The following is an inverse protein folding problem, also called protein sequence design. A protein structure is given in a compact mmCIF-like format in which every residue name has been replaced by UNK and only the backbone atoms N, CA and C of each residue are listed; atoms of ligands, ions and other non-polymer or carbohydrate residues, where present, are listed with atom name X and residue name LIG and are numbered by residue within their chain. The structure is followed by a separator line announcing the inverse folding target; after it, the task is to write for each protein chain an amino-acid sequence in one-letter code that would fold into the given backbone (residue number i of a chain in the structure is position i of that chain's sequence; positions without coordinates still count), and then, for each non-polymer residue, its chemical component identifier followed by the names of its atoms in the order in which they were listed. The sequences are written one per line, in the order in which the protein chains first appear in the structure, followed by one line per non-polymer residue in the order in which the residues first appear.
data_IF_257412694483
#
_entry.id   IF_257412694483
#
_cell.length_a   1.000
_cell.length_b   1.000
_cell.length_c   1.000
_cell.angle_alpha   90.00
_cell.angle_beta   90.00
_cell.angle_gamma   90.00
#
_symmetry.space_group_name_H-M   'P 1'
#
loop_
_entity.id
_entity.type
_entity.pdbx_description
1 polymer ?
#
# COMPACT_ATOMS: atom_id res chain seq x y z
N UNK A 1 50.71 20.77 39.38
CA UNK A 1 50.40 20.70 38.09
C UNK A 1 48.77 20.28 37.86
N UNK A 2 47.87 21.40 37.35
CA UNK A 2 46.65 21.46 37.01
C UNK A 2 46.47 20.40 36.18
N UNK A 3 45.30 19.95 36.02
CA UNK A 3 44.95 18.61 34.31
C UNK A 3 43.47 19.31 33.89
N UNK A 4 43.58 19.55 32.56
CA UNK A 4 42.36 19.09 32.19
C UNK A 4 41.50 17.56 32.15
N UNK A 5 39.91 17.65 33.03
CA UNK A 5 39.83 16.91 33.24
C UNK A 5 38.96 15.99 31.68
N UNK A 6 39.21 14.57 31.37
CA UNK A 6 38.79 13.63 30.79
C UNK A 6 37.48 13.05 31.05
N UNK A 7 36.27 13.57 29.70
CA UNK A 7 35.16 13.63 29.69
C UNK A 7 34.84 12.05 29.50
N UNK A 8 33.58 11.48 29.74
CA UNK A 8 33.40 10.59 29.58
C UNK A 8 31.44 10.56 29.88
N UNK A 9 30.64 9.90 28.71
CA UNK A 9 29.13 9.97 29.41
C UNK A 9 28.99 9.01 29.54
N UNK A 10 28.24 7.90 30.19
CA UNK A 10 27.42 6.99 30.27
C UNK A 10 25.38 7.10 30.37
N UNK A 11 24.87 6.78 29.16
CA UNK A 11 23.33 7.13 29.54
C UNK A 11 22.33 5.82 29.74
N UNK A 12 21.80 5.74 30.15
CA UNK A 12 20.60 5.11 30.75
C UNK A 12 18.90 5.54 30.52
N UNK A 13 18.10 4.93 29.17
CA UNK A 13 18.74 4.17 28.65
C UNK A 13 19.67 4.47 27.55
N UNK A 14 19.72 3.75 26.74
CA UNK A 14 21.10 4.02 25.35
C UNK A 14 20.24 4.69 24.08
N UNK A 15 18.86 4.87 24.17
CA UNK A 15 18.37 5.55 23.40
C UNK A 15 17.28 6.47 24.11
N UNK A 16 17.48 7.98 23.44
CA UNK A 16 15.83 8.82 24.12
C UNK A 16 14.43 8.39 23.57
N UNK A 17 13.57 8.02 24.77
CA UNK A 17 12.09 7.73 24.37
C UNK A 17 11.64 8.73 24.77
N UNK A 18 10.83 9.27 24.17
CA UNK A 18 9.85 10.37 24.29
C UNK A 18 8.77 10.10 25.64
N UNK A 19 8.53 10.52 26.80
CA UNK A 19 7.87 10.65 28.08
C UNK A 19 8.61 9.66 29.02
N UNK A 20 9.64 9.16 28.57
CA UNK A 20 10.44 8.33 29.58
C UNK A 20 11.70 9.36 30.32
N UNK A 21 11.99 9.24 31.55
CA UNK A 21 13.32 9.82 32.06
C UNK A 21 14.72 9.53 31.51
N UNK A 22 15.71 10.25 30.86
CA UNK A 22 16.54 9.62 30.53
C UNK A 22 17.59 9.83 31.28
N UNK A 23 18.95 8.89 32.28
CA UNK A 23 19.65 9.30 32.83
C UNK A 23 21.13 9.23 31.94
N UNK A 24 21.83 10.73 32.45
CA UNK A 24 23.01 10.86 31.83
C UNK A 24 24.14 10.79 33.18
N UNK A 25 24.91 10.30 32.93
CA UNK A 25 26.20 10.21 34.19
C UNK A 25 27.73 10.81 33.68
N UNK A 26 27.68 12.20 33.95
CA UNK A 26 29.34 12.49 33.37
C UNK A 26 30.16 11.90 33.97
N UNK A 27 31.07 10.94 33.73
CA UNK A 27 32.07 10.54 34.07
C UNK A 27 33.23 11.68 33.94
N UNK A 28 34.00 12.52 35.09
CA UNK A 28 35.11 13.25 34.39
C UNK A 28 36.49 12.71 35.28
N UNK A 29 37.43 12.23 34.55
CA UNK A 29 38.67 12.19 34.98
C UNK A 29 39.77 12.88 35.34
N UNK A 30 40.05 13.42 36.28
CA UNK A 30 40.95 14.37 36.68
C UNK A 30 42.52 13.89 37.44
N UNK A 31 43.42 14.25 36.61
CA UNK A 31 44.90 13.88 36.72
C UNK A 31 45.09 14.49 38.51
N UNK A 32 44.81 15.60 38.57
CA UNK A 32 44.84 16.17 39.79
C UNK A 32 44.01 16.99 40.23
N UNK A 33 43.80 17.08 41.69
CA UNK A 33 42.11 18.18 42.07
C UNK A 33 42.20 19.43 41.49
N UNK A 34 41.13 19.58 40.73
CA UNK A 34 40.95 20.68 40.15
C UNK A 34 39.40 21.36 40.23
N UNK A 35 40.09 23.03 40.31
CA UNK A 35 38.38 23.90 40.98
C UNK A 35 38.09 23.93 39.55
N UNK A 36 36.48 23.91 39.77
CA UNK A 36 35.99 23.71 38.28
C UNK A 36 34.28 24.06 39.28
N UNK A 37 33.79 25.42 38.71
CA UNK A 37 32.90 26.51 39.03
C UNK A 37 31.42 25.51 38.60
N UNK A 38 31.33 25.00 37.50
CA UNK A 38 30.39 24.62 37.34
C UNK A 38 30.71 23.24 36.59
N UNK A 39 29.60 22.29 36.36
CA UNK A 39 29.38 21.30 35.23
C UNK A 39 28.14 21.36 34.37
N UNK A 40 27.86 21.62 33.32
CA UNK A 40 26.65 21.61 33.17
C UNK A 40 25.79 20.62 32.16
N UNK A 41 25.35 19.67 32.06
CA UNK A 41 25.09 18.66 31.61
C UNK A 41 23.73 19.10 30.76
N UNK A 42 23.83 18.91 29.47
CA UNK A 42 22.54 19.41 28.64
C UNK A 42 22.06 18.34 27.40
N UNK A 43 20.92 17.93 27.33
CA UNK A 43 20.59 17.53 26.02
C UNK A 43 19.83 18.83 25.27
N UNK A 44 20.16 18.38 23.89
CA UNK A 44 19.66 19.21 23.20
C UNK A 44 19.31 18.52 21.75
N UNK A 45 18.02 19.25 21.37
CA UNK A 45 17.74 18.70 19.67
C UNK A 45 17.24 19.48 18.94
N UNK A 46 18.55 19.36 17.98
CA UNK A 46 18.43 20.34 16.51
C UNK A 46 17.64 20.29 15.30
N UNK A 47 16.68 21.21 14.54
CA UNK A 47 15.70 20.73 13.64
C UNK A 47 16.88 21.40 12.35
N UNK A 48 16.97 20.84 11.25
CA UNK A 48 17.64 21.68 10.34
C UNK A 48 16.79 21.23 9.20
N UNK A 49 16.49 22.53 8.39
CA UNK A 49 14.93 21.97 7.10
C UNK A 49 15.57 22.83 6.03
N UNK A 50 15.69 22.78 5.29
CA UNK A 50 15.84 23.53 4.04
C UNK A 50 14.72 23.28 3.02
N UNK A 51 14.29 23.80 1.81
CA UNK A 51 13.14 24.31 0.69
C UNK A 51 13.82 24.60 -0.58
N UNK A 52 14.98 23.56 -0.96
CA UNK A 52 15.64 23.84 -2.10
C UNK A 52 16.80 24.88 -2.15
N UNK A 53 17.09 25.86 -2.91
CA UNK A 53 18.09 26.58 -2.67
C UNK A 53 18.17 27.56 -1.56
N UNK A 54 17.64 27.63 -0.52
CA UNK A 54 17.81 28.35 0.19
C UNK A 54 18.48 28.01 1.61
N UNK A 55 19.19 29.06 2.19
CA UNK A 55 19.96 28.58 3.61
C UNK A 55 18.57 27.80 4.51
N UNK A 56 19.94 26.82 5.09
CA UNK A 56 18.75 25.94 5.64
C UNK A 56 18.22 26.65 7.35
N UNK A 57 17.30 26.67 7.35
CA UNK A 57 16.82 27.05 8.92
C UNK A 57 17.26 25.95 9.68
N UNK A 58 18.03 26.27 11.19
CA UNK A 58 18.19 26.03 12.28
C UNK A 58 17.40 26.21 13.83
N UNK A 59 16.69 25.25 13.95
CA UNK A 59 15.74 25.72 14.91
C UNK A 59 16.14 24.29 16.61
N UNK A 60 16.13 25.40 17.49
CA UNK A 60 16.46 24.23 18.85
C UNK A 60 14.75 24.02 19.23
N UNK A 61 14.74 22.52 19.26
CA UNK A 61 13.67 21.91 19.58
C UNK A 61 13.44 21.32 20.78
N UNK A 62 14.04 21.02 21.70
CA UNK A 62 14.45 20.96 22.95
C UNK A 62 15.88 21.10 23.36
N UNK A 63 15.79 22.08 24.63
CA UNK A 63 17.10 21.99 25.46
C UNK A 63 16.58 21.99 27.00
N UNK A 64 17.11 20.56 27.21
CA UNK A 64 17.05 20.38 28.98
C UNK A 64 18.67 20.18 29.58
N UNK A 65 18.73 21.26 30.83
CA UNK A 65 19.66 21.46 31.51
C UNK A 65 19.83 21.06 32.89
N UNK A 66 21.09 20.50 33.30
CA UNK A 66 21.03 20.43 34.55
C UNK A 66 22.81 20.51 34.95
N UNK A 67 22.73 21.62 35.88
CA UNK A 67 23.97 22.52 36.56
C UNK A 67 24.29 21.70 37.76
N UNK A 68 25.88 21.21 37.92
CA UNK A 68 26.31 20.51 39.09
C UNK A 68 27.20 21.64 39.50
N UNK A 69 27.60 22.17 40.87
CA UNK A 69 28.36 22.71 41.08
C UNK A 69 29.28 22.09 42.72
N UNK A 70 30.21 21.20 41.62
CA UNK A 70 31.15 20.68 42.94
C UNK A 70 32.28 21.31 43.70
N UNK A 71 32.48 22.30 42.99
CA UNK A 71 33.57 23.82 43.31
C UNK A 71 34.91 23.21 43.29
N UNK A 72 35.17 21.36 43.65
CA UNK A 72 36.60 21.21 43.32
C UNK A 72 36.39 19.40 42.51
N UNK A 73 37.08 18.83 41.18
CA UNK A 73 36.95 17.42 41.08
C UNK A 73 37.96 17.09 42.05
N UNK A 74 38.02 15.89 42.62
CA UNK A 74 38.87 15.05 43.00
C UNK A 74 39.80 14.30 42.27
N UNK A 75 40.89 14.40 42.44
CA UNK A 75 41.89 13.30 41.88
C UNK A 75 41.07 12.14 41.32
N UNK A 76 41.19 11.06 40.28
CA UNK A 76 40.47 10.09 39.85
C UNK A 76 39.28 10.36 39.33
N UNK A 77 38.10 9.74 39.03
CA UNK A 77 36.93 9.62 38.63
C UNK A 77 36.15 10.57 39.75
N UNK A 78 35.14 11.50 38.91
CA UNK A 78 34.11 11.90 39.22
C UNK A 78 32.87 11.63 38.75
N UNK A 79 31.95 11.56 39.55
CA UNK A 79 30.59 10.69 38.68
C UNK A 79 29.56 11.77 38.95
N UNK A 80 28.89 12.72 37.69
CA UNK A 80 27.83 13.38 37.94
C UNK A 80 26.62 12.76 37.63
N UNK A 81 25.76 12.53 38.39
CA UNK A 81 24.01 12.12 37.26
C UNK A 81 23.27 13.08 37.19
N UNK A 82 22.70 13.15 35.79
CA UNK A 82 21.74 13.90 35.91
C UNK A 82 20.20 13.15 35.31
N UNK A 83 18.58 13.38 35.39
CA UNK A 83 17.59 12.81 35.18
C UNK A 83 17.06 13.91 34.11
N UNK A 84 16.62 13.38 33.44
CA UNK A 84 16.11 14.48 31.75
C UNK A 84 15.08 14.28 31.80
N UNK A 85 13.91 14.59 32.44
CA UNK A 85 12.27 14.58 31.72
C UNK A 85 12.11 14.59 30.70
N UNK A 86 11.95 13.46 29.47
CA UNK A 86 11.70 14.19 28.11
C UNK A 86 10.30 14.43 28.00
N UNK A 87 9.95 15.02 27.27
CA UNK A 87 8.43 15.76 26.78
C UNK A 87 7.98 14.33 25.72
N UNK A 88 6.93 14.09 25.63
CA UNK A 88 6.15 13.11 25.43
C UNK A 88 6.06 13.38 23.81
N UNK A 89 5.86 14.40 23.10
CA UNK A 89 5.82 15.17 22.11
C UNK A 89 7.04 14.84 21.17
N UNK A 90 8.21 14.68 21.23
CA UNK A 90 9.73 15.07 20.75
C UNK A 90 9.90 13.93 19.62
N UNK A 91 10.03 14.77 18.52
CA UNK A 91 10.18 13.67 17.39
C UNK A 91 11.10 12.71 17.35
N UNK A 92 10.91 11.66 16.64
CA UNK A 92 12.56 10.75 16.59
C UNK A 92 13.73 11.72 15.83
N UNK A 93 14.59 11.31 15.81
CA UNK A 93 16.10 11.33 14.89
C UNK A 93 16.05 11.04 14.08
N UNK A 94 15.98 11.67 13.03
CA UNK A 94 16.04 12.21 11.48
C UNK A 94 16.90 11.98 10.82
N UNK A 95 17.32 11.69 9.47
CA UNK A 95 18.38 12.54 8.16
C UNK A 95 18.18 12.00 7.27
N UNK A 96 17.37 12.90 6.44
CA UNK A 96 16.88 13.41 5.73
C UNK A 96 17.48 14.03 4.51
N UNK A 97 17.41 14.62 3.35
CA UNK A 97 18.10 15.35 2.16
C UNK A 97 17.53 17.14 2.62
N UNK A 98 16.27 17.01 2.72
CA UNK A 98 15.34 18.52 3.20
C UNK A 98 15.54 18.66 4.91
N UNK A 99 15.56 18.06 5.44
CA UNK A 99 15.48 17.77 7.26
C UNK A 99 16.17 16.81 7.81
N UNK A 100 16.60 17.54 8.77
CA UNK A 100 16.84 16.52 9.66
C UNK A 100 16.76 17.15 11.00
N UNK A 101 16.90 15.66 12.34
CA UNK A 101 16.77 16.24 13.65
C UNK A 101 17.74 15.43 14.77
N UNK A 102 18.42 15.90 15.31
CA UNK A 102 19.77 15.58 15.76
C UNK A 102 19.35 15.77 17.49
N UNK A 103 19.61 14.54 18.27
CA UNK A 103 20.08 14.88 19.60
C UNK A 103 21.39 15.00 20.14
N UNK A 104 21.69 15.78 20.90
CA UNK A 104 23.11 15.73 21.48
C UNK A 104 23.00 16.31 22.88
N UNK A 105 24.02 14.87 23.68
CA UNK A 105 24.10 15.73 24.93
C UNK A 105 24.89 16.47 24.94
N UNK A 106 25.39 17.31 25.71
CA UNK A 106 27.01 18.24 26.11
C UNK A 106 26.66 18.55 27.49
N UNK A 107 28.44 18.15 27.30
CA UNK A 107 28.77 18.10 28.92
C UNK A 107 30.04 19.08 28.87
N UNK A 108 29.67 20.71 29.73
CA UNK A 108 30.36 21.36 29.61
C UNK A 108 31.05 21.51 31.28
N UNK A 109 32.43 22.05 31.21
CA UNK A 109 32.95 22.04 32.48
C UNK A 109 33.79 23.24 32.53
N UNK A 110 32.95 24.23 33.70
CA UNK A 110 33.59 25.67 33.64
C UNK A 110 34.59 25.51 34.45
N UNK A 111 35.90 25.78 34.30
CA UNK A 111 37.50 25.46 35.04
C UNK A 111 37.92 27.39 35.29
N UNK A 112 37.87 28.09 36.18
CA UNK A 112 38.05 29.82 36.94
C UNK A 112 39.79 29.57 36.44
N UNK A 113 39.83 30.31 35.64
CA UNK A 113 41.01 31.08 35.20
C UNK A 113 42.08 30.19 34.30
N UNK A 114 41.03 29.13 33.50
CA UNK A 114 41.55 27.94 32.81
C UNK A 114 41.01 27.97 31.34
N UNK A 115 40.90 27.01 30.77
CA UNK A 115 39.95 26.81 29.33
C UNK A 115 39.02 25.51 29.91
N UNK A 116 37.93 25.92 29.01
CA UNK A 116 36.91 24.92 29.79
C UNK A 116 36.75 23.72 29.21
N UNK A 117 36.47 22.59 29.64
CA UNK A 117 36.24 21.68 29.28
C UNK A 117 34.65 21.12 28.58
N UNK A 118 34.24 21.20 27.26
CA UNK A 118 33.12 20.96 26.20
C UNK A 118 33.22 19.78 25.35
N UNK A 119 32.72 18.94 25.77
CA UNK A 119 32.12 17.40 25.00
C UNK A 119 30.97 17.10 25.07
N UNK A 120 30.75 16.86 23.55
CA UNK A 120 29.27 16.37 22.68
C UNK A 120 29.46 15.14 22.33
N UNK A 121 28.10 14.59 22.28
CA UNK A 121 27.76 13.25 22.19
C UNK A 121 26.42 12.82 21.73
N UNK A 122 26.17 12.21 20.79
CA UNK A 122 25.72 11.65 20.05
C UNK A 122 24.02 10.77 20.71
N UNK A 123 23.08 11.20 20.75
CA UNK A 123 21.75 11.04 21.56
C UNK A 123 20.95 10.08 19.75
N UNK A 124 19.97 9.07 20.03
CA UNK A 124 19.01 8.83 18.98
C UNK A 124 17.98 8.86 19.78
N UNK A 125 16.87 9.60 19.45
CA UNK A 125 15.31 9.61 19.72
C UNK A 125 14.50 8.92 18.67
N UNK A 126 14.06 7.74 19.26
CA UNK A 126 13.85 6.57 18.40
C UNK A 126 11.94 7.21 18.21
N UNK A 127 11.58 8.36 18.73
CA UNK A 127 10.29 8.66 18.29
C UNK A 127 9.29 8.60 19.18
N UNK A 128 8.11 8.97 19.91
CA UNK A 128 6.97 8.96 20.90
C UNK A 128 6.34 7.32 20.23
N UNK A 129 5.79 6.92 21.28
CA UNK A 129 4.88 5.36 21.32
C UNK A 129 3.58 5.66 20.59
N UNK A 130 3.88 5.12 19.73
CA UNK A 130 2.68 4.83 18.54
C UNK A 130 1.30 4.53 18.99
N UNK A 131 0.35 4.58 19.06
CA UNK A 131 -1.33 3.61 18.79
C UNK A 131 -0.74 2.48 18.28
N UNK A 132 -1.14 1.25 19.66
CA UNK A 132 -0.79 0.02 19.30
C UNK A 132 -1.77 -0.45 18.11
N UNK A 133 -1.18 -0.65 16.89
CA UNK A 133 -2.13 -1.02 15.66
C UNK A 133 -1.88 -2.11 15.85
N UNK A 134 -3.28 -3.06 15.78
CA UNK A 134 -3.74 -4.13 14.96
C UNK A 134 -3.21 -4.16 13.45
N UNK A 135 -2.11 -5.23 12.95
CA UNK A 135 -2.06 -5.86 11.66
C UNK A 135 -3.37 -6.11 11.19
N UNK A 136 -3.82 -5.27 9.94
CA UNK A 136 -5.38 -5.69 9.58
C UNK A 136 -4.96 -5.96 8.02
N UNK A 137 -4.92 -6.89 7.31
CA UNK A 137 -4.78 -6.75 5.73
C UNK A 137 -5.69 -5.90 5.08
N UNK A 138 -5.07 -5.32 4.14
CA UNK A 138 -6.05 -4.39 3.11
C UNK A 138 -6.00 -4.91 1.58
N UNK A 139 -6.65 -4.59 1.10
CA UNK A 139 -6.85 -4.66 -0.65
C UNK A 139 -6.73 -2.93 -1.28
N UNK A 140 -5.60 -2.98 -1.86
CA UNK A 140 -5.97 -1.47 -2.76
C UNK A 140 -6.21 -2.05 -4.06
N UNK A 141 -6.83 -1.38 -4.81
CA UNK A 141 -7.49 -1.43 -6.10
C UNK A 141 -6.60 0.02 -6.98
N UNK A 142 -6.13 -0.08 -8.21
CA UNK A 142 -5.86 1.18 -8.99
C UNK A 142 -7.06 1.70 -9.50
N UNK A 143 -8.24 1.04 -9.49
CA UNK A 143 -9.40 1.97 -9.72
C UNK A 143 -10.55 1.54 -8.62
N UNK A 144 -11.24 2.64 -8.45
CA UNK A 144 -12.29 2.16 -7.00
C UNK A 144 -13.31 1.50 -8.02
N UNK A 145 -13.46 1.88 -9.41
CA UNK A 145 -15.09 1.26 -9.65
C UNK A 145 -14.43 -0.47 -10.57
N UNK A 146 -12.98 -1.24 -10.36
CA UNK A 146 -12.68 -1.95 -10.44
C UNK A 146 -12.14 -2.08 -12.22
N UNK A 147 -12.34 -3.21 -12.47
CA UNK A 147 -11.50 -3.22 -13.91
C UNK A 147 -11.94 -2.65 -15.01
N UNK A 148 -11.47 -1.77 -15.74
CA UNK A 148 -11.64 -0.46 -16.49
C UNK A 148 -11.12 -1.06 -17.91
N UNK A 149 -12.07 -0.68 -19.23
CA UNK A 149 -12.44 -1.32 -20.09
C UNK A 149 -10.57 -1.35 -21.41
N UNK A 150 -10.29 -2.55 -21.56
CA UNK A 150 -8.60 -2.00 -22.10
C UNK A 150 -7.85 -1.25 -21.15
N UNK A 151 -7.81 -1.21 -20.15
CA UNK A 151 -6.45 -0.61 -18.48
C UNK A 151 -6.38 -1.38 -18.20
N UNK A 152 -4.92 -1.69 -17.98
CA UNK A 152 -4.45 -2.63 -16.68
C UNK A 152 -5.30 -2.57 -15.45
N UNK A 153 -5.45 -3.26 -14.52
CA UNK A 153 -6.18 -3.26 -13.51
C UNK A 153 -4.65 -3.98 -12.54
N UNK A 154 -4.98 -3.28 -11.71
CA UNK A 154 -4.09 -4.03 -9.70
C UNK A 154 -4.50 -4.28 -8.83
N UNK A 155 -4.66 -5.12 -8.20
CA UNK A 155 -5.09 -5.21 -6.77
C UNK A 155 -3.46 -5.58 -6.09
N UNK A 156 -3.42 -5.25 -4.85
CA UNK A 156 -2.79 -5.33 -3.91
C UNK A 156 -3.24 -5.52 -2.84
N UNK A 157 -2.76 -6.99 -1.86
CA UNK A 157 -3.04 -7.13 -0.73
C UNK A 157 -1.76 -7.04 0.47
N UNK A 158 -1.97 -5.97 1.32
CA UNK A 158 -1.02 -5.71 2.55
C UNK A 158 -1.53 -6.41 3.42
N UNK A 159 -0.60 -7.09 4.39
CA UNK A 159 -0.23 -7.45 5.51
C UNK A 159 -0.87 -6.18 6.61
N UNK A 160 -0.60 -5.45 6.49
CA UNK A 160 -0.41 -4.10 7.18
C UNK A 160 0.14 -2.80 6.43
N UNK A 161 -1.31 -2.04 6.85
CA UNK A 161 -0.78 -0.56 6.60
C UNK A 161 -0.13 0.51 7.55
N UNK A 162 0.27 -0.61 8.53
CA UNK A 162 0.86 0.02 9.49
C UNK A 162 2.40 -0.81 10.00
N UNK A 163 3.65 -0.48 10.22
CA UNK A 163 4.82 -1.12 10.09
C UNK A 163 5.82 -0.84 11.17
N UNK A 164 6.38 -1.40 11.81
CA UNK A 164 7.75 -0.81 12.60
C UNK A 164 8.63 -0.58 11.86
N UNK A 165 9.27 0.41 12.16
CA UNK A 165 10.49 1.15 11.55
C UNK A 165 11.61 -0.40 11.54
N UNK A 166 11.99 -0.36 10.50
CA UNK A 166 12.76 -1.48 10.04
C UNK A 166 12.15 -2.84 10.10
N UNK A 167 10.80 -2.54 10.04
CA UNK A 167 10.09 -3.96 9.57
C UNK A 167 10.28 -4.26 8.29
N UNK A 168 9.10 -5.39 8.65
CA UNK A 168 9.35 -6.02 6.91
C UNK A 168 7.35 -5.27 6.35
N UNK A 169 7.80 -5.22 5.25
CA UNK A 169 6.34 -5.12 4.34
C UNK A 169 6.27 -6.50 3.80
N UNK A 170 5.15 -6.91 3.87
CA UNK A 170 4.73 -8.32 2.87
C UNK A 170 3.06 -7.54 2.48
N UNK A 171 3.33 -8.49 1.18
CA UNK A 171 2.16 -7.98 0.22
C UNK A 171 1.87 -9.30 -0.97
N UNK A 172 0.60 -9.05 -1.67
CA UNK A 172 0.41 -9.74 -2.81
C UNK A 172 0.28 -8.87 -3.87
N UNK A 173 0.56 -8.83 -5.07
CA UNK A 173 -0.22 -8.26 -6.01
C UNK A 173 -0.50 -9.31 -7.34
N UNK A 174 -1.53 -8.64 -8.16
CA UNK A 174 -2.01 -9.17 -9.18
C UNK A 174 -1.91 -8.20 -10.10
N UNK A 175 -2.10 -8.39 -11.40
CA UNK A 175 -2.16 -7.24 -12.81
C UNK A 175 -3.60 -8.43 -13.18
N UNK A 176 -4.49 -8.18 -13.27
CA UNK A 176 -5.64 -8.29 -14.86
C UNK A 176 -5.73 -7.37 -15.93
N UNK A 177 -6.54 -7.75 -16.55
CA UNK A 177 -6.74 -7.23 -18.52
C UNK A 177 -5.26 -6.87 -18.59
N UNK A 178 -4.18 -7.49 -18.68
CA UNK A 178 -3.01 -6.98 -19.56
C UNK A 178 -3.48 -7.37 -20.93
N UNK A 179 -4.34 -8.07 -21.52
CA UNK A 179 -4.59 -8.40 -23.22
C UNK A 179 -4.96 -6.86 -23.77
N UNK A 180 -3.53 -6.74 -24.63
CA UNK A 180 -3.73 -5.85 -25.97
C UNK A 180 -2.49 -4.80 -25.15
N UNK A 181 -2.20 -5.06 -24.26
CA UNK A 181 -0.99 -3.87 -23.29
C UNK A 181 0.48 -5.09 -23.81
N UNK A 182 0.93 -4.23 -24.00
CA UNK A 182 2.79 -4.56 -24.14
C UNK A 182 3.65 -4.34 -22.86
N UNK A 183 3.54 -5.43 -22.06
CA UNK A 183 3.89 -4.83 -20.62
C UNK A 183 5.19 -5.24 -20.64
N UNK A 184 5.93 -4.24 -19.92
CA UNK A 184 7.65 -4.92 -19.73
C UNK A 184 7.80 -5.62 -18.13
N UNK A 185 6.88 -4.71 -17.35
CA UNK A 185 7.60 -5.10 -16.32
C UNK A 185 6.25 -4.39 -14.99
N UNK A 186 6.62 -4.91 -13.63
CA UNK A 186 5.84 -4.44 -12.48
C UNK A 186 7.14 -4.44 -11.49
N UNK A 187 7.04 -3.19 -11.08
CA UNK A 187 8.09 -2.88 -10.08
C UNK A 187 6.95 -1.91 -9.21
N UNK A 188 7.80 -2.15 -7.55
CA UNK A 188 7.65 -1.88 -6.86
C UNK A 188 8.67 -0.39 -6.16
N UNK A 189 8.27 0.66 -5.15
CA UNK A 189 9.41 1.77 -4.76
C UNK A 189 8.93 1.87 -3.61
N UNK A 190 9.89 2.03 -2.79
CA UNK A 190 8.97 2.58 -1.23
C UNK A 190 9.37 3.80 -1.80
N UNK A 191 8.22 5.32 -1.40
CA UNK A 191 8.69 6.40 -1.97
C UNK A 191 8.81 7.41 0.02
N UNK A 192 9.80 7.71 0.01
CA UNK A 192 9.58 9.21 1.36
C UNK A 192 9.37 10.30 1.17
N UNK A 193 8.38 10.91 1.53
CA UNK A 193 7.91 12.37 1.57
C UNK A 193 8.64 13.23 2.39
N UNK A 194 9.16 13.87 2.62
CA UNK A 194 9.71 14.70 3.43
C UNK A 194 8.67 16.47 2.92
N UNK A 195 7.81 16.74 3.38
CA UNK A 195 6.76 17.77 3.87
C UNK A 195 7.36 18.88 4.45
N UNK A 196 8.68 19.95 3.87
CA UNK A 196 9.14 21.17 4.66
C UNK A 196 8.62 22.41 4.05
N UNK A 197 7.81 23.17 5.11
CA UNK A 197 6.92 24.44 5.05
C UNK A 197 6.33 24.29 3.61
N UNK A 198 5.39 23.48 3.81
CA UNK A 198 4.45 23.44 2.50
C UNK A 198 5.07 22.75 1.36
N UNK A 199 6.39 22.73 0.93
CA UNK A 199 6.74 22.01 -0.01
C UNK A 199 7.06 20.44 0.25
N UNK A 200 6.71 19.56 -1.13
CA UNK A 200 6.84 18.38 -0.76
C UNK A 200 8.60 17.53 -1.54
N UNK A 201 8.76 17.08 -1.02
CA UNK A 201 10.22 16.65 -1.53
C UNK A 201 10.00 14.63 -2.00
N UNK A 202 9.71 14.19 -2.35
CA UNK A 202 10.08 12.89 -3.02
C UNK A 202 11.15 12.57 -2.67
N UNK A 203 11.49 11.03 -2.48
CA UNK A 203 12.76 10.47 -2.50
C UNK A 203 12.24 8.69 -2.87
N UNK A 204 12.58 8.13 -3.77
CA UNK A 204 12.08 6.98 -4.49
C UNK A 204 13.22 5.75 -3.95
N UNK A 205 13.55 4.87 -3.05
CA UNK A 205 14.29 4.05 -2.73
C UNK A 205 14.15 3.41 -4.48
N UNK A 206 15.41 2.78 -4.76
CA UNK A 206 15.58 2.27 -6.19
C UNK A 206 14.44 0.90 -6.45
N UNK A 207 14.06 0.79 -7.14
CA UNK A 207 12.92 -0.30 -7.94
C UNK A 207 13.26 -1.71 -8.07
N UNK A 208 12.16 -2.39 -6.96
CA UNK A 208 12.51 -3.32 -7.12
C UNK A 208 11.50 -3.88 -8.19
N UNK A 209 12.12 -5.11 -8.86
CA UNK A 209 11.17 -5.30 -9.96
C UNK A 209 10.48 -6.98 -9.58
N UNK A 210 8.73 -7.36 -9.58
CA UNK A 210 8.11 -8.14 -9.21
C UNK A 210 8.19 -9.57 -10.03
N UNK A 211 8.53 -8.73 -11.33
CA UNK A 211 8.24 -10.07 -12.21
C UNK A 211 9.45 -10.36 -13.30
N UNK A 212 9.86 -11.50 -13.54
CA UNK A 212 10.88 -11.36 -14.43
C UNK A 212 10.78 -11.64 -15.52
N UNK A 213 9.21 -12.27 -15.83
CA UNK A 213 8.67 -12.46 -17.30
C UNK A 213 7.63 -12.33 -16.86
N UNK A 214 6.21 -11.86 -18.08
CA UNK A 214 4.77 -11.72 -17.19
C UNK A 214 4.11 -12.95 -16.70
N UNK A 215 3.60 -12.85 -15.75
CA UNK A 215 2.34 -13.54 -15.50
C UNK A 215 1.70 -13.92 -15.83
N UNK A 216 0.83 -15.17 -15.31
CA UNK A 216 -0.54 -15.23 -16.40
C UNK A 216 -1.32 -14.21 -15.50
N UNK A 217 -2.61 -14.41 -16.33
CA UNK A 217 -3.46 -12.50 -15.82
C UNK A 217 -4.05 -13.22 -14.75
N UNK A 218 -4.37 -12.09 -13.88
CA UNK A 218 -4.92 -12.11 -12.83
C UNK A 218 -4.17 -13.20 -11.94
N UNK A 219 -2.52 -13.78 -11.63
CA UNK A 219 -2.01 -14.26 -10.69
C UNK A 219 -1.48 -13.21 -9.67
N UNK A 220 -1.57 -13.94 -8.68
CA UNK A 220 -0.84 -13.50 -7.47
C UNK A 220 0.60 -13.32 -7.65
N UNK A 221 1.24 -11.76 -6.64
CA UNK A 221 2.80 -12.54 -6.95
C UNK A 221 3.21 -11.74 -5.38
N UNK A 222 3.84 -12.80 -4.63
CA UNK A 222 4.34 -12.23 -3.22
C UNK A 222 5.77 -11.24 -3.53
N UNK A 223 5.60 -10.24 -2.38
CA UNK A 223 6.47 -9.34 -2.24
C UNK A 223 7.23 -9.47 -1.06
N UNK A 224 8.34 -8.80 -0.27
CA UNK A 224 8.39 -8.87 0.63
C UNK A 224 9.87 -7.64 0.54
N UNK A 225 9.53 -6.24 1.27
CA UNK A 225 10.22 -5.21 1.38
C UNK A 225 10.65 -4.64 2.64
N UNK A 226 11.78 -4.02 2.63
CA UNK A 226 12.21 -3.62 4.15
C UNK A 226 11.95 -2.63 4.50
N UNK A 227 11.33 -1.98 5.32
CA UNK A 227 10.63 -0.86 5.98
C UNK A 227 11.88 -0.13 6.46
N UNK A 228 11.54 1.52 6.18
CA UNK A 228 12.87 2.19 6.58
C UNK A 228 12.47 2.68 7.86
N UNK A 229 14.00 2.94 8.43
CA UNK A 229 14.32 2.80 9.54
C UNK A 229 14.24 3.99 10.97
N UNK A 230 13.47 4.97 10.13
CA UNK A 230 12.59 6.13 9.78
C UNK A 230 10.95 6.01 10.55
N UNK A 231 10.78 6.37 11.64
CA UNK A 231 8.95 6.40 11.55
C UNK A 231 8.36 7.79 10.86
N UNK A 232 7.21 7.21 10.59
CA UNK A 232 6.41 8.24 9.53
C UNK A 232 5.98 9.62 11.37
N UNK A 233 6.35 11.00 11.00
CA UNK A 233 5.78 11.75 12.02
C UNK A 233 5.64 12.71 11.45
N UNK A 234 5.23 14.00 12.20
CA UNK A 234 4.73 15.40 11.90
C UNK A 234 5.52 16.28 13.19
N UNK A 235 5.67 17.36 12.58
CA UNK A 235 6.74 18.30 13.41
C UNK A 235 5.87 20.13 12.79
N UNK A 236 5.99 21.12 13.74
CA UNK A 236 5.98 22.27 13.16
C UNK A 236 6.51 22.76 11.82
N UNK A 237 7.66 22.33 11.93
CA UNK A 237 8.60 22.47 10.34
C UNK A 237 8.85 21.82 9.87
N UNK A 238 8.74 20.36 9.83
CA UNK A 238 8.41 19.34 8.99
C UNK A 238 7.65 18.05 9.45
N UNK A 239 7.46 17.15 8.17
CA UNK A 239 7.04 15.58 8.24
C UNK A 239 7.51 15.03 7.53
N UNK A 240 7.23 13.60 7.81
CA UNK A 240 8.02 12.46 6.85
C UNK A 240 7.28 11.52 6.55
N UNK A 241 6.37 11.20 5.17
CA UNK A 241 5.20 10.05 4.84
C UNK A 241 6.04 9.16 3.95
N UNK A 242 5.53 7.95 4.27
CA UNK A 242 5.89 6.61 3.26
C UNK A 242 4.72 6.16 2.34
N UNK A 243 5.00 5.84 1.21
CA UNK A 243 4.50 5.22 0.49
C UNK A 243 4.87 4.15 -0.47
N UNK A 244 4.39 3.26 -0.65
CA UNK A 244 4.27 1.96 -1.98
C UNK A 244 4.05 2.54 -3.14
N UNK A 245 4.44 2.74 -3.79
CA UNK A 245 4.45 2.73 -4.94
C UNK A 245 4.48 1.68 -6.35
N UNK A 246 3.33 1.02 -6.89
CA UNK A 246 3.70 0.11 -7.90
C UNK A 246 3.23 0.66 -9.03
N UNK A 247 4.65 0.36 -10.02
CA UNK A 247 4.51 0.89 -11.67
C UNK A 247 4.43 -0.16 -12.09
N UNK A 248 3.48 -0.49 -13.47
CA UNK A 248 3.47 -1.18 -14.74
C UNK A 248 3.97 -0.33 -15.59
N UNK A 249 4.54 -1.02 -15.95
CA UNK A 249 5.58 -0.52 -17.90
C UNK A 249 5.31 -0.99 -18.27
N UNK A 250 4.85 -0.16 -19.71
CA UNK A 250 4.34 -0.14 -20.86
C UNK A 250 5.12 0.24 -22.28
N UNK A 251 5.19 -0.48 -23.29
CA UNK A 251 6.16 -0.38 -23.97
C UNK A 251 6.02 1.02 -24.95
N UNK A 252 4.33 0.92 -25.02
CA UNK A 252 3.60 2.34 -25.97
C UNK A 252 2.61 3.30 -25.34
N UNK A 253 2.38 2.87 -24.00
CA UNK A 253 1.31 3.50 -23.33
C UNK A 253 2.36 4.18 -21.91
N UNK A 254 1.65 5.26 -21.34
CA UNK A 254 1.74 5.93 -20.04
C UNK A 254 2.03 4.62 -18.99
N UNK A 255 2.73 4.81 -18.03
CA UNK A 255 3.08 3.92 -16.91
C UNK A 255 2.19 3.94 -16.29
N UNK A 256 1.05 3.25 -15.70
CA UNK A 256 0.12 2.67 -14.31
C UNK A 256 0.86 2.78 -13.30
N UNK A 257 0.08 3.16 -12.42
CA UNK A 257 0.50 3.63 -11.10
C UNK A 257 -0.28 3.01 -9.93
N UNK A 258 -0.15 2.56 -8.95
CA UNK A 258 -0.90 2.56 -7.75
C UNK A 258 0.22 3.17 -6.48
N UNK A 259 -0.77 4.29 -6.15
CA UNK A 259 -0.05 4.68 -4.38
C UNK A 259 -0.72 4.38 -3.44
N UNK A 260 -0.07 3.76 -2.27
CA UNK A 260 -0.41 3.15 -1.28
C UNK A 260 0.20 4.08 0.26
N UNK A 261 -0.09 4.43 0.92
CA UNK A 261 0.51 5.16 1.87
C UNK A 261 0.26 4.07 3.14
N UNK A 262 1.81 4.12 3.84
CA UNK A 262 2.42 3.04 4.53
C UNK A 262 2.33 4.70 6.11
N UNK A 263 2.04 3.55 6.99
CA UNK A 263 2.61 4.25 8.23
C UNK A 263 3.64 3.47 8.71
N UNK A 264 5.18 4.26 8.97
CA UNK A 264 6.07 3.40 10.29
C UNK A 264 5.91 3.95 11.20
N UNK A 265 5.63 2.80 12.09
CA UNK A 265 5.50 3.08 13.58
C UNK A 265 7.03 2.93 14.23
N UNK A 266 7.27 3.81 15.14
CA UNK A 266 8.48 3.50 16.22
C UNK A 266 8.85 2.46 16.91
N UNK A 267 10.21 1.90 16.82
CA UNK A 267 10.59 0.58 16.99
C UNK A 267 10.33 -0.34 17.99
N UNK A 268 9.64 0.49 19.17
CA UNK A 268 9.17 0.20 20.18
C UNK A 268 7.66 0.02 20.94
N UNK A 269 6.98 0.46 19.43
CA UNK A 269 5.16 0.00 19.21
C UNK A 269 5.12 -1.55 19.77
N UNK A 270 3.94 -1.98 20.50
CA UNK A 270 3.79 -3.11 20.93
C UNK A 270 2.61 -3.49 20.36
N UNK A 271 2.23 -4.57 19.75
CA UNK A 271 0.98 -5.31 19.02
C UNK A 271 0.92 -5.26 17.64
N UNK A 272 2.00 -4.68 16.42
CA UNK A 272 2.44 -4.99 15.50
C UNK A 272 2.34 -6.64 15.60
N UNK A 273 1.53 -7.41 16.03
CA UNK A 273 1.66 -8.44 15.74
C UNK A 273 1.56 -8.92 14.25
N UNK A 274 2.52 -9.93 13.67
CA UNK A 274 2.53 -10.21 12.08
C UNK A 274 1.12 -11.08 12.17
N UNK A 275 0.39 -10.16 11.19
CA UNK A 275 -0.69 -10.87 10.52
C UNK A 275 -0.34 -11.43 9.50
N UNK A 276 0.35 -12.92 8.98
CA UNK A 276 0.88 -13.63 8.10
C UNK A 276 -1.06 -14.28 7.39
N UNK A 277 -2.24 -13.90 7.42
CA UNK A 277 -2.72 -13.58 6.47
C UNK A 277 -2.92 -12.34 5.36
N UNK A 278 -2.56 -12.56 4.27
CA UNK A 278 -3.50 -12.12 3.26
C UNK A 278 -4.52 -11.98 2.64
N UNK A 279 -5.30 -10.69 2.25
CA UNK A 279 -6.44 -11.18 1.70
C UNK A 279 -6.21 -11.61 0.53
N UNK A 280 -6.87 -13.18 -0.11
CA UNK A 280 -6.66 -13.21 -1.72
C UNK A 280 -7.19 -12.00 -2.57
N UNK A 281 -6.09 -11.91 -3.76
CA UNK A 281 -6.85 -10.90 -4.48
C UNK A 281 -6.13 -11.78 -6.06
N UNK A 282 -6.83 -11.49 -7.39
CA UNK A 282 -7.01 -11.56 -8.47
C UNK A 282 -7.22 -13.06 -8.56
N UNK A 283 -6.99 -13.80 -9.32
CA UNK A 283 -7.74 -15.10 -9.42
C UNK A 283 -7.96 -15.91 -8.68
N UNK A 284 -7.24 -16.13 -7.27
CA UNK A 284 -7.82 -16.59 -5.67
C UNK A 284 -9.30 -16.13 -5.15
N UNK A 285 -8.94 -14.92 -5.44
CA UNK A 285 -10.34 -13.75 -4.96
C UNK A 285 -11.55 -13.90 -6.16
N UNK A 286 -11.64 -14.38 -7.00
CA UNK A 286 -12.61 -14.34 -8.05
C UNK A 286 -12.81 -15.73 -7.83
N UNK A 287 -12.31 -16.85 -7.62
CA UNK A 287 -12.62 -18.11 -7.47
C UNK A 287 -13.60 -18.12 -6.32
N UNK A 288 -12.91 -17.56 -5.00
CA UNK A 288 -13.45 -17.51 -3.53
C UNK A 288 -14.99 -16.77 -3.51
N UNK A 289 -15.14 -15.60 -4.59
CA UNK A 289 -16.65 -15.02 -4.65
C UNK A 289 -17.42 -15.67 -5.22
N UNK A 290 -16.49 -16.64 -6.68
CA UNK A 290 -17.65 -17.48 -7.53
C UNK A 290 -18.59 -18.10 -6.62
N UNK A 291 -17.26 -19.22 -5.52
CA UNK A 291 -17.73 -20.34 -5.16
C UNK A 291 -18.67 -19.98 -3.89
N UNK A 292 -18.91 -18.73 -3.83
CA UNK A 292 -19.47 -18.20 -2.45
C UNK A 292 -20.91 -17.50 -3.14
N UNK A 293 -20.98 -17.50 -4.22
CA UNK A 293 -22.30 -17.04 -5.10
C UNK A 293 -23.12 -18.25 -5.50
N UNK A 294 -22.82 -19.25 -6.05
CA UNK A 294 -22.76 -20.25 -6.08
C UNK A 294 -23.41 -21.70 -5.38
N UNK A 295 -23.05 -21.34 -4.04
CA UNK A 295 -23.05 -22.36 -2.83
C UNK A 295 -24.75 -22.25 -3.28
N UNK A 296 -25.33 -23.32 -3.31
CA UNK A 296 -26.78 -24.31 -2.72
C UNK A 296 -27.55 -23.81 -4.50
N UNK A 297 -26.86 -23.55 -5.83
CA UNK A 297 -27.41 -23.62 -7.32
C UNK A 297 -26.87 -24.88 -7.54
N UNK A 298 -27.21 -25.31 -8.86
CA UNK A 298 -26.67 -26.52 -9.48
C UNK A 298 -25.12 -26.10 -10.49
N UNK A 299 -24.64 -24.50 -10.16
CA UNK A 299 -23.67 -24.50 -10.80
C UNK A 299 -22.51 -24.85 -9.92
N UNK A 300 -21.51 -25.31 -10.91
CA UNK A 300 -20.28 -25.58 -10.04
C UNK A 300 -18.74 -24.85 -11.14
N UNK A 301 -17.86 -24.76 -10.30
CA UNK A 301 -16.73 -23.63 -11.11
C UNK A 301 -16.33 -24.32 -12.13
N UNK A 302 -15.68 -24.55 -13.07
CA UNK A 302 -15.01 -24.33 -14.11
C UNK A 302 -13.01 -24.60 -13.88
N UNK A 303 -12.85 -25.37 -14.55
CA UNK A 303 -11.41 -25.62 -14.55
C UNK A 303 -10.58 -24.75 -15.27
N UNK A 304 -9.68 -24.02 -14.28
CA UNK A 304 -9.48 -22.19 -14.68
C UNK A 304 -9.89 -21.23 -13.71
N UNK A 305 -10.83 -21.27 -13.06
CA UNK A 305 -11.22 -20.45 -11.79
C UNK A 305 -11.85 -19.25 -11.98
N UNK A 306 -12.22 -18.59 -13.25
CA UNK A 306 -12.70 -17.74 -13.97
C UNK A 306 -13.97 -17.69 -14.59
N UNK A 307 -14.90 -19.18 -14.50
CA UNK A 307 -16.16 -19.15 -15.25
C UNK A 307 -16.56 -20.50 -14.26
N UNK A 308 -18.13 -20.48 -14.39
CA UNK A 308 -19.20 -21.64 -13.48
C UNK A 308 -20.21 -22.01 -14.40
N UNK A 309 -19.93 -23.49 -14.17
CA UNK A 309 -20.73 -24.47 -15.43
C UNK A 309 -21.83 -25.05 -14.25
N UNK A 310 -22.94 -24.91 -14.99
CA UNK A 310 -24.18 -25.57 -13.98
C UNK A 310 -25.04 -26.67 -15.38
N UNK A 311 -25.53 -27.46 -14.78
CA UNK A 311 -26.98 -28.26 -15.95
C UNK A 311 -27.77 -28.31 -15.26
N UNK A 312 -29.00 -28.41 -16.19
CA UNK A 312 -30.41 -27.98 -15.45
C UNK A 312 -31.18 -28.89 -16.65
N UNK A 313 -30.75 -30.33 -16.34
CA UNK A 313 -31.85 -31.53 -17.36
C UNK A 313 -30.70 -31.37 -18.58
N UNK A 314 -31.39 -30.98 -19.69
CA UNK A 314 -30.09 -31.22 -20.96
C UNK A 314 -29.59 -30.17 -21.28
N UNK A 315 -30.03 -28.72 -20.47
CA UNK A 315 -29.15 -27.51 -20.58
C UNK A 315 -27.95 -27.58 -19.90
N UNK A 316 -26.58 -27.14 -20.66
CA UNK A 316 -25.32 -26.73 -19.80
C UNK A 316 -25.17 -25.11 -19.87
N UNK A 317 -25.08 -24.80 -18.69
CA UNK A 317 -24.92 -23.33 -18.63
C UNK A 317 -23.57 -23.07 -18.22
N UNK A 318 -23.08 -22.24 -18.93
CA UNK A 318 -21.31 -21.50 -18.55
C UNK A 318 -21.95 -19.82 -18.38
N UNK A 319 -21.56 -19.51 -17.24
CA UNK A 319 -20.94 -18.28 -16.68
C UNK A 319 -19.57 -17.93 -16.84
N UNK A 320 -19.38 -16.65 -17.57
CA UNK A 320 -17.60 -16.15 -17.62
C UNK A 320 -17.22 -14.97 -17.47
N UNK A 321 -16.28 -14.09 -17.16
CA UNK A 321 -16.26 -13.06 -17.40
C UNK A 321 -15.12 -12.87 -18.64
N UNK A 322 -15.64 -11.95 -19.80
CA UNK A 322 -15.02 -11.50 -20.96
C UNK A 322 -14.88 -10.27 -21.26
N UNK A 323 -13.93 -9.97 -21.98
CA UNK A 323 -13.93 -8.23 -22.47
C UNK A 323 -14.44 -8.55 -23.81
N UNK A 324 -15.51 -7.93 -23.99
CA UNK A 324 -16.10 -7.16 -25.61
C UNK A 324 -16.37 -5.48 -25.96
N UNK A 325 -15.59 -5.01 -27.07
CA UNK A 325 -15.60 -3.95 -27.27
C UNK A 325 -14.97 -3.32 -25.90
N UNK A 326 -13.73 -3.48 -25.88
CA UNK A 326 -13.26 -3.10 -24.73
C UNK A 326 -14.21 -2.47 -23.30
N UNK A 327 -15.01 -3.64 -23.21
CA UNK A 327 -15.73 -3.57 -22.08
C UNK A 327 -15.59 -5.14 -21.74
N UNK A 328 -15.68 -5.28 -19.61
CA UNK A 328 -16.11 -6.42 -19.19
C UNK A 328 -17.19 -6.81 -18.82
N UNK A 329 -17.68 -7.34 -19.33
CA UNK A 329 -19.01 -8.01 -19.80
C UNK A 329 -18.93 -9.92 -18.90
N UNK A 330 -20.24 -9.96 -18.62
CA UNK A 330 -20.71 -11.30 -18.12
C UNK A 330 -21.11 -11.83 -19.15
N UNK A 331 -20.45 -13.35 -19.58
CA UNK A 331 -21.33 -13.99 -20.68
C UNK A 331 -21.81 -15.02 -19.69
N UNK A 332 -22.98 -15.43 -20.34
CA UNK A 332 -23.74 -16.94 -19.90
C UNK A 332 -23.86 -17.37 -21.46
N UNK A 333 -23.30 -18.40 -21.42
CA UNK A 333 -23.48 -19.61 -23.04
C UNK A 333 -24.31 -20.53 -22.16
N UNK A 334 -25.53 -20.77 -23.06
CA UNK A 334 -25.96 -22.07 -22.47
C UNK A 334 -25.73 -22.92 -24.13
N UNK A 335 -25.73 -24.61 -23.53
CA UNK A 335 -25.55 -25.48 -24.62
C UNK A 335 -26.87 -26.18 -24.46
N UNK A 336 -27.51 -27.20 -25.45
CA UNK A 336 -28.66 -27.46 -25.20
C UNK A 336 -28.96 -28.55 -26.79
N UNK A 337 -29.65 -29.70 -26.39
CA UNK A 337 -30.11 -30.51 -27.54
C UNK A 337 -30.79 -29.76 -28.75
N UNK A 338 -30.38 -29.68 -30.05
CA UNK A 338 -31.04 -28.90 -31.00
C UNK A 338 -32.24 -28.92 -31.08
N UNK A 339 -33.05 -28.13 -31.19
CA UNK A 339 -34.78 -27.89 -31.42
C UNK A 339 -35.14 -28.53 -32.41
N UNK A 340 -34.00 -28.71 -33.62
CA UNK A 340 -34.46 -29.01 -34.94
C UNK A 340 -35.43 -28.13 -35.99
N UNK A 341 -35.73 -26.80 -35.20
CA UNK A 341 -36.38 -25.73 -36.42
C UNK A 341 -35.33 -24.76 -36.49
N UNK A 342 -34.03 -25.20 -36.60
CA UNK A 342 -32.94 -23.84 -37.45
C UNK A 342 -33.17 -22.71 -36.65
N UNK A 343 -33.35 -22.73 -35.47
CA UNK A 343 -33.64 -21.51 -34.99
C UNK A 343 -32.54 -20.41 -34.64
N UNK A 344 -32.43 -19.27 -34.90
CA UNK A 344 -31.56 -18.07 -35.00
C UNK A 344 -32.11 -16.73 -34.28
N UNK A 345 -31.84 -15.99 -33.25
CA UNK A 345 -32.50 -15.14 -32.72
C UNK A 345 -31.28 -14.12 -32.18
N UNK A 346 -31.41 -13.23 -32.90
CA UNK A 346 -30.38 -12.08 -32.91
C UNK A 346 -30.78 -10.58 -32.80
N UNK A 347 -29.72 -9.64 -33.04
CA UNK A 347 -30.05 -8.51 -32.27
C UNK A 347 -29.92 -8.00 -33.70
N UNK A 348 -31.79 -7.06 -33.64
CA UNK A 348 -32.03 -6.67 -34.99
C UNK A 348 -30.61 -5.70 -35.57
N UNK A 349 -30.75 -5.72 -37.01
CA UNK A 349 -29.77 -5.06 -38.36
C UNK A 349 -30.57 -3.93 -39.21
N UNK A 350 -30.29 -2.98 -39.39
CA UNK A 350 -31.08 -2.05 -40.00
C UNK A 350 -31.53 -2.97 -41.66
N UNK A 351 -30.65 -4.03 -42.08
CA UNK A 351 -30.28 -4.86 -43.65
C UNK A 351 -31.57 -6.09 -43.20
N UNK A 352 -31.75 -6.10 -41.78
CA UNK A 352 -32.64 -7.23 -41.52
C UNK A 352 -34.24 -6.87 -42.27
N UNK A 353 -34.47 -6.17 -42.19
CA UNK A 353 -35.94 -5.52 -42.78
C UNK A 353 -36.12 -5.95 -43.95
N UNK A 354 -35.34 -6.60 -45.03
CA UNK A 354 -35.45 -6.38 -46.44
C UNK A 354 -35.36 -8.27 -46.56
N UNK A 355 -35.48 -8.78 -45.93
CA UNK A 355 -35.33 -10.36 -45.96
C UNK A 355 -36.46 -11.03 -45.14
N UNK A 356 -37.17 -11.77 -46.27
CA UNK A 356 -38.75 -12.38 -46.01
C UNK A 356 -38.62 -13.70 -45.20
N UNK A 357 -37.27 -13.76 -44.71
CA UNK A 357 -37.04 -15.29 -44.00
C UNK A 357 -36.83 -14.75 -42.53
N UNK A 358 -37.01 -13.23 -42.07
CA UNK A 358 -37.04 -12.80 -40.78
C UNK A 358 -38.25 -11.98 -40.19
N UNK A 359 -38.59 -12.02 -38.73
CA UNK A 359 -39.40 -11.92 -38.50
C UNK A 359 -39.32 -11.18 -36.79
N UNK A 360 -40.30 -10.43 -36.85
CA UNK A 360 -40.21 -9.67 -35.20
C UNK A 360 -40.56 -10.15 -33.96
N UNK A 361 -40.14 -11.08 -33.18
CA UNK A 361 -40.94 -11.44 -31.88
C UNK A 361 -41.97 -10.45 -31.21
N UNK A 362 -43.08 -10.88 -30.92
CA UNK A 362 -44.12 -9.89 -30.56
C UNK A 362 -43.38 -9.41 -29.06
N UNK A 363 -42.47 -10.12 -28.75
CA UNK A 363 -41.79 -9.87 -27.18
C UNK A 363 -40.21 -9.32 -27.90
N UNK A 364 -39.41 -8.35 -26.54
CA UNK A 364 -38.46 -8.12 -27.01
C UNK A 364 -38.04 -6.59 -27.55
N UNK A 365 -39.43 -6.05 -27.69
CA UNK A 365 -39.56 -4.29 -28.04
C UNK A 365 -38.96 -3.92 -29.48
N UNK A 366 -38.78 -4.41 -30.20
CA UNK A 366 -37.98 -4.72 -31.55
C UNK A 366 -36.53 -4.39 -31.38
N UNK A 367 -35.76 -5.23 -30.00
CA UNK A 367 -34.07 -5.57 -30.46
C UNK A 367 -34.03 -6.59 -31.22
N UNK A 368 -34.55 -7.44 -31.30
CA UNK A 368 -33.90 -8.86 -31.92
C UNK A 368 -34.90 -9.40 -33.18
N UNK A 369 -34.10 -9.93 -33.75
CA UNK A 369 -34.94 -10.41 -34.94
C UNK A 369 -35.18 -11.99 -34.69
N UNK A 370 -35.90 -12.50 -35.13
CA UNK A 370 -35.92 -14.67 -35.57
C UNK A 370 -35.97 -14.94 -36.86
N UNK A 371 -35.37 -16.02 -37.52
CA UNK A 371 -35.62 -16.92 -38.04
C UNK A 371 -35.06 -18.75 -37.94
N UNK A 372 -36.01 -19.23 -38.95
CA UNK A 372 -35.60 -20.73 -38.68
C UNK A 372 -36.63 -21.49 -39.71
N UNK A 373 -36.46 -22.22 -39.66
CA UNK A 373 -37.40 -24.00 -40.50
C UNK A 373 -38.60 -23.36 -40.77
N UNK A 374 -39.03 -23.43 -39.72
CA UNK A 374 -41.15 -22.59 -40.05
C UNK A 374 -41.38 -21.69 -39.33
N UNK A 375 -42.05 -20.72 -39.97
CA UNK A 375 -42.19 -19.53 -38.92
C UNK A 375 -43.44 -19.57 -38.02
N UNK A 376 -44.32 -20.25 -37.93
CA UNK A 376 -44.99 -20.34 -36.91
C UNK A 376 -44.72 -21.79 -35.81
N UNK A 377 -43.63 -22.08 -36.09
CA UNK A 377 -42.83 -22.80 -34.61
C UNK A 377 -41.96 -21.83 -34.13
N UNK A 378 -40.96 -21.45 -35.03
CA UNK A 378 -40.10 -20.40 -34.46
C UNK A 378 -40.88 -19.41 -33.82
N UNK A 379 -41.88 -18.29 -34.05
CA UNK A 379 -42.93 -17.25 -33.10
C UNK A 379 -42.81 -17.97 -31.83
N UNK A 380 -43.64 -19.00 -32.06
CA UNK A 380 -44.10 -19.54 -30.48
C UNK A 380 -42.97 -19.49 -29.38
N UNK A 381 -41.90 -20.11 -29.94
CA UNK A 381 -39.88 -20.24 -29.25
C UNK A 381 -39.80 -19.22 -28.65
N UNK A 382 -39.56 -18.43 -29.91
CA UNK A 382 -38.76 -17.10 -30.11
C UNK A 382 -39.29 -16.13 -29.01
N UNK A 383 -40.80 -16.04 -28.80
CA UNK A 383 -41.20 -14.75 -27.64
C UNK A 383 -40.94 -15.85 -26.49
N UNK A 384 -40.91 -16.87 -26.08
CA UNK A 384 -40.56 -16.99 -24.53
C UNK A 384 -38.69 -17.25 -24.22
N UNK A 385 -37.93 -17.14 -25.20
CA UNK A 385 -36.77 -17.15 -25.51
C UNK A 385 -36.04 -15.91 -25.01
N UNK A 386 -36.77 -14.42 -26.24
CA UNK A 386 -36.80 -13.26 -25.68
C UNK A 386 -37.27 -12.40 -24.50
N UNK A 387 -38.16 -12.89 -24.02
CA UNK A 387 -38.61 -12.54 -23.28
C UNK A 387 -37.63 -12.69 -21.62
N UNK A 388 -36.74 -13.75 -21.83
CA UNK A 388 -35.76 -13.96 -20.57
C UNK A 388 -34.41 -13.23 -21.29
N UNK A 389 -34.28 -13.08 -22.63
CA UNK A 389 -32.70 -12.75 -23.05
C UNK A 389 -32.96 -11.15 -22.96
N UNK A 390 -34.25 -10.80 -22.55
CA UNK A 390 -34.29 -8.90 -21.86
C UNK A 390 -33.65 -8.82 -20.91
N UNK A 391 -33.96 -9.30 -20.26
CA UNK A 391 -32.53 -9.05 -18.57
C UNK A 391 -31.35 -9.31 -18.84
N UNK A 392 -30.77 -9.23 -20.32
CA UNK A 392 -29.51 -8.89 -20.90
C UNK A 392 -29.38 -8.02 -21.92
N UNK A 393 -27.98 -7.44 -22.07
CA UNK A 393 -27.80 -6.25 -22.91
C UNK A 393 -27.65 -6.83 -24.46
N UNK A 394 -27.58 -8.08 -24.66
CA UNK A 394 -27.41 -8.53 -25.71
C UNK A 394 -27.61 -10.22 -25.41
N UNK A 395 -28.22 -10.68 -26.82
CA UNK A 395 -28.73 -12.21 -26.75
C UNK A 395 -28.12 -12.37 -28.37
N UNK A 396 -28.08 -13.52 -28.48
CA UNK A 396 -27.83 -14.42 -29.74
C UNK A 396 -28.00 -16.22 -29.53
N UNK A 397 -29.25 -16.66 -30.11
CA UNK A 397 -29.32 -18.10 -29.89
C UNK A 397 -29.04 -18.50 -31.15
N UNK A 398 -29.28 -19.66 -31.30
CA UNK A 398 -29.03 -20.60 -32.40
C UNK A 398 -29.64 -22.06 -31.59
N UNK A 399 -29.65 -22.81 -33.11
CA UNK A 399 -30.58 -24.05 -32.85
C UNK A 399 -30.42 -24.78 -31.39
N UNK A 400 -28.94 -25.00 -31.20
CA UNK A 400 -28.65 -25.96 -30.36
C UNK A 400 -27.91 -24.69 -28.74
N UNK A 401 -27.63 -23.65 -29.33
CA UNK A 401 -26.74 -22.93 -28.45
C UNK A 401 -27.19 -21.22 -28.39
N UNK A 402 -26.95 -21.21 -27.10
CA UNK A 402 -27.62 -19.73 -26.84
C UNK A 402 -26.16 -19.32 -25.72
N UNK A 403 -26.27 -17.44 -26.49
CA UNK A 403 -25.27 -16.53 -25.69
C UNK A 403 -25.83 -15.89 -25.18
N UNK A 404 -26.02 -15.02 -23.98
CA UNK A 404 -26.30 -13.79 -23.48
C UNK A 404 -25.21 -12.77 -23.07
N UNK A 405 -25.14 -11.90 -22.93
CA UNK A 405 -24.03 -11.06 -22.28
C UNK A 405 -24.60 -9.61 -21.37
N UNK A 406 -24.20 -8.81 -20.34
CA UNK A 406 -24.35 -7.92 -19.43
C UNK A 406 -22.97 -6.88 -19.63
N UNK A 407 -23.07 -5.89 -19.27
CA UNK A 407 -22.15 -4.84 -18.96
C UNK A 407 -21.83 -5.00 -17.55
N UNK A 408 -20.63 -4.93 -16.75
CA UNK A 408 -20.76 -5.05 -15.86
C UNK A 408 -19.71 -5.87 -14.93
N UNK A 409 -18.76 -5.81 -14.22
CA UNK A 409 -17.82 -6.38 -13.01
C UNK A 409 -18.82 -6.90 -11.78
N UNK A 410 -18.24 -7.43 -11.15
CA UNK A 410 -18.76 -8.21 -9.49
C UNK A 410 -18.79 -6.84 -8.82
N UNK A 411 -20.27 -6.71 -8.61
CA UNK A 411 -20.62 -5.84 -7.84
C UNK A 411 -21.03 -6.19 -6.45
#
# INVERSE_FOLDING_TARGET
MRSRPDVKLLVRPPVVVPGQPFEAEAVLVSRSPTPVDSVTVSLRATVRASSGDRVPMVFELLALEAVHRPGRLRKGENRLKTMFEIPPTVPPSYDGVWASITYRVHVDVDIPWWPDRSAVFAARCIGPRGPDATARPKVFLSHVGGPQPNQPFFEVSLDATTVPASGVIRGLVAVSNMGGFDVRGLSVALVTVERVQGFAHERSAPLFPLWGSEPPDAMPIAFTLQAPPAPTFQTSQFGVEYFLVFTLQASWSASHTCRIPLTVAPEHSRGIEESRQLHPIGSPRITQMLSTSIRGTPFSLAPGAHSVQGRFGSVVAHASLATRDGELVRVVDFDYPPLGVELRIFGRSLTDALSDDIFEPATGRGRYSASGREPGQVERVADHIVAQLETFEHGDVQDHRAVAWERGGPG
#
